data_IF_604104907412
#
_entry.id   IF_604104907412
#
_cell.length_a   1.000
_cell.length_b   1.000
_cell.length_c   1.000
_cell.angle_alpha   90.00
_cell.angle_beta   90.00
_cell.angle_gamma   90.00
#
_symmetry.space_group_name_H-M   'P 1'
#
loop_
_entity.id
_entity.type
_entity.pdbx_description
1 polymer ?
#
# COMPACT_ATOMS: atom_id res chain seq x y z
N UNK A 1 53.67 1.62 21.15
CA UNK A 1 52.76 2.27 20.90
C UNK A 1 51.14 1.47 21.36
N UNK A 2 50.67 1.56 22.44
CA UNK A 2 50.01 0.86 23.79
C UNK A 2 48.51 0.91 23.03
N UNK A 3 47.77 -0.43 22.39
CA UNK A 3 46.72 0.09 21.35
C UNK A 3 44.78 0.15 22.23
N UNK A 4 45.12 0.73 23.96
CA UNK A 4 44.19 1.00 24.47
C UNK A 4 43.71 2.34 24.70
N UNK A 5 43.23 2.47 23.71
CA UNK A 5 42.08 3.85 24.00
C UNK A 5 40.87 4.10 23.46
N UNK A 6 40.06 3.57 24.56
CA UNK A 6 38.76 3.46 24.06
C UNK A 6 38.20 5.07 24.11
N UNK A 7 37.90 5.28 22.97
CA UNK A 7 36.67 6.46 22.66
C UNK A 7 35.59 6.58 23.14
N UNK A 8 35.07 7.25 24.25
CA UNK A 8 34.14 6.98 25.15
C UNK A 8 33.08 8.40 24.29
N UNK A 9 31.98 7.75 23.18
CA UNK A 9 31.17 8.61 22.67
C UNK A 9 30.09 8.63 23.96
N UNK A 10 29.78 10.17 24.12
CA UNK A 10 28.84 10.58 24.73
C UNK A 10 28.07 11.53 23.96
N UNK A 11 27.05 10.17 23.40
CA UNK A 11 26.37 10.92 22.88
C UNK A 11 25.15 12.21 23.75
N UNK A 12 24.90 13.67 23.58
CA UNK A 12 24.06 14.51 24.29
C UNK A 12 22.47 14.02 23.44
N UNK A 13 22.43 13.61 24.83
CA UNK A 13 20.70 13.69 25.19
C UNK A 13 19.73 14.61 24.71
N UNK A 14 20.28 15.43 23.22
CA UNK A 14 19.39 16.66 22.95
C UNK A 14 17.69 15.72 23.15
N UNK A 15 17.06 16.17 23.88
CA UNK A 15 15.48 15.96 23.68
C UNK A 15 15.04 16.66 22.35
N UNK A 16 13.45 16.26 22.09
CA UNK A 16 12.52 16.84 22.47
C UNK A 16 12.03 16.56 21.15
N UNK A 17 10.64 15.98 21.46
CA UNK A 17 8.89 15.87 20.54
C UNK A 17 9.00 14.33 20.05
N UNK A 18 8.33 13.30 20.08
CA UNK A 18 7.96 12.29 19.18
C UNK A 18 6.53 11.87 19.59
N UNK A 19 5.72 12.59 19.38
CA UNK A 19 3.88 12.48 19.88
C UNK A 19 3.40 12.92 18.78
N UNK A 20 3.96 12.97 17.56
CA UNK A 20 3.08 13.53 16.62
C UNK A 20 3.19 12.30 15.37
N UNK A 21 4.17 11.58 15.30
CA UNK A 21 4.39 10.89 14.13
C UNK A 21 3.50 9.95 14.16
N UNK A 22 3.59 8.93 15.63
CA UNK A 22 2.35 7.53 15.78
C UNK A 22 1.31 8.32 15.42
N UNK A 23 0.85 8.96 15.96
CA UNK A 23 -0.25 9.71 15.82
C UNK A 23 -1.07 9.99 14.02
N UNK A 24 -0.10 10.39 13.21
CA UNK A 24 0.24 10.18 11.85
C UNK A 24 -0.01 9.24 10.94
N UNK A 25 1.14 8.10 11.54
CA UNK A 25 1.07 6.45 10.81
C UNK A 25 -0.02 5.68 11.24
N UNK A 26 -0.48 6.32 12.44
CA UNK A 26 -2.09 5.78 12.59
C UNK A 26 -3.31 5.75 12.00
N UNK A 27 -3.64 7.52 11.89
CA UNK A 27 -4.50 7.89 10.91
C UNK A 27 -4.29 7.04 9.78
N UNK A 28 -2.76 7.57 9.03
CA UNK A 28 -2.90 6.74 7.82
C UNK A 28 -3.03 4.84 7.38
N UNK A 29 -2.95 4.09 8.27
CA UNK A 29 -3.08 3.16 8.41
C UNK A 29 -4.30 2.62 8.12
N UNK A 30 -5.46 3.61 9.23
CA UNK A 30 -6.84 3.36 9.40
C UNK A 30 -7.51 3.64 7.61
N UNK A 31 -6.66 4.82 7.46
CA UNK A 31 -6.73 5.16 5.87
C UNK A 31 -6.77 3.74 4.85
N UNK A 32 -5.87 3.11 5.17
CA UNK A 32 -5.36 2.10 3.90
C UNK A 32 -5.98 0.93 4.36
N UNK A 33 -6.20 0.74 5.70
CA UNK A 33 -7.42 -0.61 5.77
C UNK A 33 -8.77 -0.37 5.54
N UNK A 34 -9.22 1.28 5.38
CA UNK A 34 -10.51 1.64 4.78
C UNK A 34 -10.75 0.99 3.61
N UNK A 35 -9.58 1.75 2.91
CA UNK A 35 -9.89 1.25 1.52
C UNK A 35 -9.66 -0.07 1.24
N UNK A 36 -8.70 -0.87 1.18
CA UNK A 36 -8.37 -2.13 0.85
C UNK A 36 -9.84 -2.93 1.77
N UNK A 37 -10.45 -2.41 2.44
CA UNK A 37 -11.55 -2.91 2.68
C UNK A 37 -12.76 -3.65 1.62
N UNK A 38 -12.56 -3.04 0.54
CA UNK A 38 -13.75 -3.28 -0.42
C UNK A 38 -13.05 -4.04 -1.45
N UNK A 39 -11.69 -4.11 -1.60
CA UNK A 39 -11.10 -5.12 -2.31
C UNK A 39 -9.75 -5.09 -1.73
N UNK A 40 -9.07 -6.34 -1.32
CA UNK A 40 -7.94 -6.46 -1.51
C UNK A 40 -6.78 -6.51 -1.94
N UNK A 41 -7.14 -6.98 -2.94
CA UNK A 41 -6.36 -7.42 -4.21
C UNK A 41 -5.62 -5.70 -4.37
N UNK A 42 -6.02 -4.73 -4.00
CA UNK A 42 -5.45 -3.07 -4.49
C UNK A 42 -3.90 -2.81 -3.12
N UNK A 43 -3.77 -3.78 -2.35
CA UNK A 43 -2.65 -3.80 -1.68
C UNK A 43 -1.16 -4.33 -2.42
N UNK A 44 -1.37 -4.92 -4.09
CA UNK A 44 -0.61 -5.20 -4.79
C UNK A 44 0.16 -3.93 -5.46
N UNK A 45 -0.47 -2.37 -5.42
CA UNK A 45 -0.69 -1.57 -6.14
C UNK A 45 0.17 -0.41 -5.15
N UNK A 46 0.28 -1.05 -4.20
CA UNK A 46 0.81 -0.02 -2.95
C UNK A 46 2.37 -0.13 -2.73
N UNK A 47 2.38 1.45 -2.03
CA UNK A 47 3.87 1.28 -2.28
C UNK A 47 4.52 0.87 -1.12
N UNK A 48 6.24 0.57 -0.97
CA UNK A 48 6.61 -0.12 0.24
C UNK A 48 6.60 0.76 1.39
N UNK A 49 6.44 1.95 1.61
CA UNK A 49 6.22 2.25 3.18
C UNK A 49 4.61 1.89 4.00
N UNK A 50 3.65 1.55 3.10
CA UNK A 50 2.22 1.55 2.95
C UNK A 50 2.65 0.27 3.39
N UNK A 51 3.28 -0.67 2.43
CA UNK A 51 3.24 -2.07 3.11
C UNK A 51 4.30 -2.09 3.98
N UNK A 52 5.17 -1.97 4.84
CA UNK A 52 5.40 -1.86 5.86
C UNK A 52 4.45 -1.46 6.79
N UNK A 53 3.91 -0.78 6.74
CA UNK A 53 3.22 -0.08 7.72
C UNK A 53 2.24 -1.14 8.27
N UNK A 54 1.64 -1.73 7.24
CA UNK A 54 0.02 -2.87 6.78
C UNK A 54 1.27 -4.19 7.56
N UNK A 55 2.24 -4.50 6.67
CA UNK A 55 2.99 -5.83 8.03
C UNK A 55 3.41 -5.52 9.23
N UNK A 56 3.35 -4.24 9.60
CA UNK A 56 3.69 -4.34 11.27
C UNK A 56 2.84 -4.15 11.85
N UNK A 57 1.61 -4.28 11.66
CA UNK A 57 0.52 -3.29 11.92
C UNK A 57 0.05 -4.98 13.28
N UNK A 58 -0.60 -4.29 14.79
CA UNK A 58 -1.28 -5.04 15.10
C UNK A 58 -2.97 -5.65 15.17
N UNK A 59 -3.28 -6.99 14.85
CA UNK A 59 -4.64 -6.89 15.15
C UNK A 59 -5.44 -6.60 15.53
N UNK A 60 -4.97 -6.22 16.63
CA UNK A 60 -6.52 -6.09 17.91
C UNK A 60 -6.71 -5.01 17.87
N UNK A 61 -5.72 -4.00 17.22
CA UNK A 61 -5.40 -1.91 17.50
C UNK A 61 -6.78 -1.74 16.69
N UNK A 62 -6.93 -2.34 15.29
CA UNK A 62 -7.75 -2.10 14.06
C UNK A 62 -9.14 -2.86 14.25
N UNK A 63 -9.35 -3.89 14.94
CA UNK A 63 -10.22 -4.73 14.95
C UNK A 63 -11.83 -3.83 15.36
N UNK A 64 -11.80 -2.71 15.73
CA UNK A 64 -12.92 -2.16 15.91
C UNK A 64 -13.82 -1.36 14.66
N UNK A 65 -12.62 -1.95 13.67
CA UNK A 65 -12.82 -1.21 12.23
C UNK A 65 -13.64 -1.85 10.94
N UNK A 66 -12.69 -2.85 11.22
CA UNK A 66 -13.16 -4.29 10.27
C UNK A 66 -12.94 -6.07 11.02
N UNK A 67 -13.41 -6.49 10.63
CA UNK A 67 -13.10 -8.26 10.99
C UNK A 67 -11.54 -8.32 11.64
N UNK A 68 -11.15 -8.81 13.04
CA UNK A 68 -9.85 -9.62 13.21
C UNK A 68 -8.98 -10.18 11.91
N UNK A 69 -10.42 -11.22 11.26
CA UNK A 69 -9.69 -11.99 9.99
C UNK A 69 -9.23 -11.17 8.77
N UNK A 70 -9.89 -10.77 8.80
CA UNK A 70 -9.58 -9.44 7.72
C UNK A 70 -8.03 -8.79 7.64
N UNK A 71 -8.17 -7.86 8.41
CA UNK A 71 -6.55 -7.53 9.55
C UNK A 71 -5.51 -8.29 9.38
N UNK A 72 -5.78 -9.38 9.68
CA UNK A 72 -4.55 -10.38 9.59
C UNK A 72 -4.32 -10.77 8.31
N UNK A 73 -5.34 -11.63 7.50
CA UNK A 73 -5.41 -11.53 5.89
C UNK A 73 -4.60 -10.38 5.46
N UNK A 74 -4.71 -8.96 5.72
CA UNK A 74 -3.95 -8.00 5.29
C UNK A 74 -2.80 -7.88 5.87
N UNK A 75 -2.35 -7.89 6.84
CA UNK A 75 -1.06 -8.14 7.49
C UNK A 75 -0.01 -9.16 6.62
N UNK A 76 -0.99 -10.39 6.34
CA UNK A 76 -0.43 -11.20 5.94
C UNK A 76 -0.09 -11.30 4.13
N UNK A 77 -1.12 -10.90 3.67
CA UNK A 77 -1.06 -10.44 2.11
C UNK A 77 0.32 -9.39 1.94
N UNK A 78 -0.04 -8.04 2.93
CA UNK A 78 1.48 -7.14 2.54
C UNK A 78 2.67 -7.21 3.02
N UNK A 79 2.50 -8.14 3.57
CA UNK A 79 4.43 -8.84 4.61
C UNK A 79 4.29 -10.35 3.26
N UNK A 80 3.44 -10.40 2.89
CA UNK A 80 4.24 -11.54 1.69
C UNK A 80 4.74 -10.54 0.29
N UNK A 81 3.77 -9.65 0.17
CA UNK A 81 4.03 -8.61 -1.09
C UNK A 81 5.13 -8.34 -0.65
N UNK A 82 5.79 -7.24 0.40
CA UNK A 82 6.70 -6.59 0.86
C UNK A 82 8.17 -7.68 0.52
N UNK A 83 7.95 -8.76 0.97
CA UNK A 83 9.07 -10.07 0.76
C UNK A 83 9.21 -9.93 -0.45
N UNK A 84 8.48 -10.55 -1.60
CA UNK A 84 9.12 -10.60 -2.75
C UNK A 84 9.34 -9.59 -3.59
N UNK A 85 8.39 -8.29 -3.34
CA UNK A 85 9.41 -6.88 -3.84
C UNK A 85 11.17 -6.98 -3.66
N UNK A 86 11.33 -7.36 -2.42
CA UNK A 86 12.43 -7.06 -1.64
C UNK A 86 13.64 -7.86 -2.54
N UNK A 87 13.05 -9.59 -2.34
CA UNK A 87 13.73 -10.53 -2.99
C UNK A 87 13.60 -10.13 -4.96
N UNK A 88 12.80 -9.54 -5.09
CA UNK A 88 13.07 -9.10 -6.62
C UNK A 88 14.29 -8.14 -6.93
N UNK A 89 14.34 -7.41 -5.96
CA UNK A 89 15.37 -5.92 -6.19
C UNK A 89 16.50 -6.78 -5.60
N UNK A 90 16.80 -7.64 -4.76
CA UNK A 90 18.02 -7.83 -4.50
C UNK A 90 18.51 -9.02 -6.18
N UNK A 91 17.61 -9.53 -6.43
CA UNK A 91 18.04 -10.26 -7.59
C UNK A 91 18.25 -9.23 -8.40
N UNK A 92 17.44 -8.04 -9.37
CA UNK A 92 17.96 -7.12 -10.07
C UNK A 92 19.54 -6.18 -9.76
N UNK A 93 19.30 -6.14 -8.72
CA UNK A 93 20.68 -5.77 -8.03
C UNK A 93 21.66 -6.65 -8.12
N UNK A 94 21.73 -8.30 -8.31
CA UNK A 94 22.15 -9.13 -8.50
C UNK A 94 22.56 -9.09 -9.94
N UNK A 95 21.82 -8.83 -10.39
CA UNK A 95 22.17 -9.00 -12.06
C UNK A 95 22.58 -7.84 -12.79
N UNK A 96 22.56 -6.24 -11.65
CA UNK A 96 23.29 -5.39 -12.65
C UNK A 96 24.65 -5.45 -12.01
N UNK A 97 25.16 -6.12 -11.22
CA UNK A 97 26.75 -6.60 -10.64
C UNK A 97 27.15 -7.24 -11.68
N UNK A 98 26.85 -8.39 -12.25
CA UNK A 98 26.82 -9.29 -13.15
C UNK A 98 27.28 -8.64 -14.61
N UNK A 99 25.87 -7.85 -14.72
CA UNK A 99 25.95 -7.41 -16.27
C UNK A 99 27.30 -6.58 -16.55
N UNK A 100 27.34 -5.53 -15.18
CA UNK A 100 28.65 -4.87 -15.31
C UNK A 100 30.36 -5.25 -15.51
N UNK A 101 30.31 -6.49 -14.93
CA UNK A 101 31.47 -7.55 -15.21
C UNK A 101 31.66 -7.80 -16.24
N UNK A 102 30.27 -8.31 -17.21
CA UNK A 102 30.56 -8.98 -18.23
C UNK A 102 30.65 -7.84 -19.47
N UNK A 103 30.14 -6.63 -19.40
CA UNK A 103 30.22 -5.11 -20.30
C UNK A 103 28.75 -5.23 -20.89
N UNK A 104 27.92 -5.76 -19.83
CA UNK A 104 26.25 -5.42 -20.55
C UNK A 104 25.67 -4.21 -19.71
N UNK A 105 24.78 -3.76 -20.71
CA UNK A 105 24.23 -2.49 -20.10
C UNK A 105 22.86 -3.12 -20.21
N UNK A 106 22.18 -3.06 -18.78
CA UNK A 106 20.48 -3.26 -17.88
C UNK A 106 19.86 -2.06 -18.16
N UNK A 107 18.86 -2.06 -19.07
CA UNK A 107 18.00 -1.28 -18.88
C UNK A 107 16.78 -1.69 -18.26
N UNK A 108 16.16 -1.29 -16.87
CA UNK A 108 15.41 -1.65 -16.10
C UNK A 108 14.22 -0.07 -15.93
N UNK A 109 13.21 -0.74 -16.71
CA UNK A 109 11.90 -0.05 -17.28
C UNK A 109 10.96 -0.03 -15.75
N UNK A 110 10.61 0.58 -15.16
CA UNK A 110 9.89 0.73 -13.88
C UNK A 110 8.64 1.08 -13.96
N UNK A 111 8.51 1.72 -15.59
CA UNK A 111 6.94 1.91 -16.12
C UNK A 111 5.53 1.14 -16.06
N UNK A 112 6.08 -0.36 -16.35
CA UNK A 112 4.78 -0.82 -16.66
C UNK A 112 3.88 -1.15 -14.98
N UNK A 113 3.85 -0.80 -13.93
CA UNK A 113 3.26 -0.47 -12.81
C UNK A 113 2.22 0.77 -12.74
N UNK A 114 3.00 2.10 -13.42
CA UNK A 114 2.65 3.70 -13.42
C UNK A 114 1.79 3.53 -14.68
N UNK A 115 1.81 2.72 -15.76
CA UNK A 115 0.98 2.98 -17.10
C UNK A 115 -0.58 1.65 -16.22
N UNK A 116 -0.18 1.14 -15.75
CA UNK A 116 -1.55 0.61 -15.24
C UNK A 116 -2.28 0.96 -14.10
N UNK A 117 -1.49 1.55 -13.44
CA UNK A 117 -2.35 2.56 -11.87
C UNK A 117 -3.04 3.80 -13.43
N UNK A 118 -2.85 4.07 -14.36
CA UNK A 118 -3.34 5.64 -15.18
C UNK A 118 -4.32 4.78 -15.71
N UNK A 119 -4.24 3.27 -16.15
CA UNK A 119 -5.77 2.81 -17.06
C UNK A 119 -7.10 2.68 -16.11
N UNK A 120 -6.66 2.11 -14.84
CA UNK A 120 -7.98 2.05 -13.81
C UNK A 120 -8.85 3.43 -13.81
N UNK A 121 -7.76 5.01 -13.67
CA UNK A 121 -8.84 5.78 -13.36
C UNK A 121 -9.41 6.20 -14.33
N UNK A 122 -9.90 6.08 -15.82
CA UNK A 122 -10.32 6.22 -16.80
C UNK A 122 -11.91 5.51 -17.30
N UNK A 123 -12.00 4.64 -16.37
CA UNK A 123 -13.41 3.83 -16.74
C UNK A 123 -14.44 4.27 -15.69
N UNK A 124 -14.64 5.78 -15.14
CA UNK A 124 -15.67 5.76 -14.01
C UNK A 124 -16.51 7.27 -14.82
N UNK A 125 -17.26 6.82 -16.47
CA UNK A 125 -17.70 7.93 -16.74
C UNK A 125 -18.58 7.35 -17.74
N UNK A 126 -20.24 7.52 -17.19
CA UNK A 126 -21.42 7.77 -17.89
C UNK A 126 -22.22 6.65 -18.37
N UNK A 127 -22.69 6.56 -17.82
CA UNK A 127 -24.62 5.76 -18.50
C UNK A 127 -25.41 6.46 -17.32
N UNK A 128 -25.37 8.06 -18.02
CA UNK A 128 -27.15 8.44 -17.56
C UNK A 128 -27.96 7.67 -16.89
N UNK A 129 -28.45 8.03 -15.80
CA UNK A 129 -29.63 7.31 -14.83
C UNK A 129 -30.85 8.82 -16.06
N UNK A 130 -31.59 7.43 -17.08
CA UNK A 130 -32.92 8.12 -17.47
C UNK A 130 -34.52 7.56 -16.29
N UNK A 131 -34.95 8.34 -15.91
CA UNK A 131 -35.65 8.37 -15.03
C UNK A 131 -37.28 8.11 -15.68
N UNK A 132 -38.32 7.26 -14.94
CA UNK A 132 -39.27 6.70 -15.42
C UNK A 132 -40.07 7.95 -16.02
N UNK A 133 -40.81 8.00 -16.97
CA UNK A 133 -42.10 8.86 -16.83
C UNK A 133 -43.52 8.16 -16.11
N UNK A 134 -43.49 9.12 -14.91
CA UNK A 134 -45.33 8.58 -14.85
C UNK A 134 -46.06 9.04 -15.58
N UNK A 135 -47.03 8.27 -16.30
CA UNK A 135 -48.15 8.42 -17.10
C UNK A 135 -49.32 8.28 -16.19
N UNK A 136 -50.28 9.07 -16.45
CA UNK A 136 -51.37 9.45 -15.37
C UNK A 136 -52.62 7.90 -15.88
N UNK A 137 -53.34 8.08 -14.72
CA UNK A 137 -54.57 7.17 -14.93
C UNK A 137 -55.40 7.34 -16.16
N UNK A 138 -56.35 6.81 -16.54
CA UNK A 138 -57.31 6.97 -17.09
C UNK A 138 -58.27 5.38 -16.97
N UNK A 139 -59.58 5.90 -16.46
CA UNK A 139 -60.32 4.50 -16.45
C UNK A 139 -61.22 3.59 -17.66
N UNK A 140 -61.71 2.90 -17.39
CA UNK A 140 -63.13 2.40 -17.70
C UNK A 140 -63.43 1.40 -18.50
N UNK A 141 -63.58 0.13 -17.61
CA UNK A 141 -64.98 -1.15 -18.46
C UNK A 141 -65.11 -1.35 -20.19
N UNK A 142 -65.34 -2.72 -19.98
CA UNK A 142 -66.47 -3.15 -20.03
C UNK A 142 -66.22 -4.13 -20.79
N UNK A 143 -67.34 -5.50 -20.07
CA UNK A 143 -67.71 -6.34 -20.64
C UNK A 143 -67.08 -7.72 -20.82
#
# INVERSE_FOLDING_TARGET
MDPTHYVTITTRRDSADSTDCADVERVHLKKLVGQLRNNLCSVSVLSEPDLELLSNMDPNSLADITGKDFIEQLKEASGRLLHEKRQAFDAIELLKILAKERGITLEVHHDITDALIARESAEGGATHVDAPPSADSEASSAT
#
